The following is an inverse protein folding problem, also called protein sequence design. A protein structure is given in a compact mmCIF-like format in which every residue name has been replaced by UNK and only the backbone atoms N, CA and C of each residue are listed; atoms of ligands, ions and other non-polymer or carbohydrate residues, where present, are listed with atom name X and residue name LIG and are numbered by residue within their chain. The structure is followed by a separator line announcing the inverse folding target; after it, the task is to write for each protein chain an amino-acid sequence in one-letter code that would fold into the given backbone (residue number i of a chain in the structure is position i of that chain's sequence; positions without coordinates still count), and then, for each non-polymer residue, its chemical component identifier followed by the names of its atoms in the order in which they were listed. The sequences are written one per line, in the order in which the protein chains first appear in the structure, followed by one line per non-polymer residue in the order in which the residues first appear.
data_IF_263965772090
#
_entry.id   IF_263965772090
#
_cell.length_a   1.000
_cell.length_b   1.000
_cell.length_c   1.000
_cell.angle_alpha   90.00
_cell.angle_beta   90.00
_cell.angle_gamma   90.00
#
_symmetry.space_group_name_H-M   'P 1'
#
loop_
_entity.id
_entity.type
_entity.pdbx_description
1 polymer ?
#
# COMPACT_ATOMS: atom_id res chain seq x y z
N UNK A 1 -24.66 -89.77 7.17
CA UNK A 1 -26.33 -89.73 7.11
C UNK A 1 -26.35 -89.62 5.62
N UNK A 2 -26.51 -90.22 4.51
CA UNK A 2 -27.26 -90.01 2.93
C UNK A 2 -28.61 -89.69 3.40
N UNK A 3 -29.02 -88.76 2.90
CA UNK A 3 -30.70 -88.34 2.99
C UNK A 3 -30.83 -88.53 1.41
N UNK A 4 -31.65 -89.50 0.81
CA UNK A 4 -31.70 -89.84 -0.35
C UNK A 4 -33.03 -88.65 -0.63
N UNK A 5 -32.74 -87.98 -1.40
CA UNK A 5 -33.43 -86.26 -1.86
C UNK A 5 -34.45 -87.36 -2.86
N UNK A 6 -35.65 -87.03 -2.67
CA UNK A 6 -36.51 -87.24 -3.30
C UNK A 6 -37.06 -86.07 -4.69
N UNK A 7 -36.98 -86.88 -5.86
CA UNK A 7 -36.85 -85.68 -6.97
C UNK A 7 -37.68 -85.01 -6.56
N UNK A 8 -37.84 -84.12 -6.51
CA UNK A 8 -38.87 -82.89 -6.73
C UNK A 8 -39.88 -83.06 -7.81
N UNK A 9 -41.47 -82.69 -7.54
CA UNK A 9 -42.14 -83.25 -8.47
C UNK A 9 -41.79 -81.63 -9.44
N UNK A 10 -42.44 -82.07 -11.07
CA UNK A 10 -42.44 -80.81 -11.80
C UNK A 10 -43.01 -79.74 -11.11
N UNK A 11 -44.25 -79.27 -10.51
CA UNK A 11 -44.68 -78.51 -9.64
C UNK A 11 -44.25 -77.68 -8.85
N UNK A 12 -43.09 -78.49 -7.89
CA UNK A 12 -42.45 -77.72 -6.82
C UNK A 12 -41.04 -77.23 -7.64
N UNK A 13 -40.50 -78.02 -8.56
CA UNK A 13 -39.64 -77.46 -9.26
C UNK A 13 -39.97 -75.54 -10.05
N UNK A 14 -41.07 -76.15 -10.17
CA UNK A 14 -41.85 -74.46 -11.22
C UNK A 14 -42.01 -73.25 -10.29
N UNK A 15 -42.44 -73.95 -8.99
CA UNK A 15 -42.71 -73.00 -8.11
C UNK A 15 -41.40 -72.62 -6.97
N UNK A 16 -40.25 -72.93 -7.21
CA UNK A 16 -38.62 -72.90 -6.51
C UNK A 16 -38.48 -71.93 -7.23
N UNK A 17 -38.61 -72.12 -9.08
CA UNK A 17 -37.67 -71.34 -9.84
C UNK A 17 -38.60 -69.90 -9.95
N UNK A 18 -39.69 -69.81 -9.63
CA UNK A 18 -40.50 -68.60 -9.55
C UNK A 18 -40.16 -68.12 -8.26
N UNK A 19 -40.03 -68.73 -7.09
CA UNK A 19 -39.26 -67.62 -5.87
C UNK A 19 -37.77 -67.43 -6.01
N UNK A 20 -37.42 -68.23 -6.61
CA UNK A 20 -36.14 -67.35 -7.06
C UNK A 20 -35.69 -66.56 -8.31
N UNK A 21 -36.83 -66.29 -8.93
CA UNK A 21 -36.84 -65.07 -10.48
C UNK A 21 -37.02 -63.73 -9.40
N UNK A 22 -38.47 -64.26 -8.35
CA UNK A 22 -38.93 -62.84 -7.27
C UNK A 22 -37.54 -62.93 -6.80
N UNK A 23 -37.06 -63.66 -5.65
CA UNK A 23 -35.96 -62.99 -4.90
C UNK A 23 -34.75 -62.29 -5.75
N UNK A 24 -35.09 -62.62 -6.90
CA UNK A 24 -33.77 -61.89 -8.19
C UNK A 24 -34.13 -60.74 -8.44
N UNK A 25 -35.23 -60.01 -9.03
CA UNK A 25 -35.87 -59.65 -8.78
C UNK A 25 -36.33 -58.04 -8.02
N UNK A 26 -36.54 -58.45 -6.37
CA UNK A 26 -36.37 -57.61 -5.05
C UNK A 26 -34.65 -57.47 -5.09
N UNK A 27 -34.01 -58.43 -5.13
CA UNK A 27 -32.51 -58.23 -5.22
C UNK A 27 -31.96 -57.09 -6.14
N UNK A 28 -32.37 -57.34 -7.55
CA UNK A 28 -32.11 -55.66 -8.41
C UNK A 28 -33.23 -54.41 -8.05
N UNK A 29 -34.27 -54.83 -7.31
CA UNK A 29 -34.95 -53.53 -7.19
C UNK A 29 -34.20 -52.91 -5.92
N UNK A 30 -33.81 -53.56 -5.32
CA UNK A 30 -32.61 -53.03 -3.73
C UNK A 30 -31.86 -52.01 -4.39
N UNK A 31 -30.76 -53.22 -5.11
CA UNK A 31 -29.58 -52.38 -5.58
C UNK A 31 -29.58 -51.04 -6.75
N UNK A 32 -30.80 -51.24 -7.80
CA UNK A 32 -31.57 -49.73 -8.39
C UNK A 32 -31.79 -48.58 -7.39
N UNK A 33 -31.94 -48.73 -6.26
CA UNK A 33 -32.36 -47.82 -5.43
C UNK A 33 -31.22 -47.53 -4.37
N UNK A 34 -30.47 -48.32 -4.02
CA UNK A 34 -28.94 -48.14 -3.26
C UNK A 34 -28.24 -47.33 -4.39
N UNK A 35 -28.03 -47.34 -6.02
CA UNK A 35 -27.31 -46.67 -6.95
C UNK A 35 -28.03 -45.86 -6.88
N UNK A 36 -29.22 -45.07 -7.00
CA UNK A 36 -29.86 -43.81 -7.14
C UNK A 36 -29.34 -43.09 -5.93
N UNK A 37 -29.51 -43.92 -4.82
CA UNK A 37 -29.23 -43.21 -3.28
C UNK A 37 -27.80 -42.42 -3.09
N UNK A 38 -26.61 -43.89 -3.67
CA UNK A 38 -25.20 -43.45 -3.63
C UNK A 38 -25.09 -42.60 -4.63
N UNK A 39 -25.46 -42.26 -6.26
CA UNK A 39 -25.71 -41.22 -7.38
C UNK A 39 -25.99 -39.52 -6.16
N UNK A 40 -27.05 -39.38 -5.36
CA UNK A 40 -27.75 -38.59 -4.93
C UNK A 40 -26.28 -38.09 -4.22
N UNK A 41 -26.06 -39.10 -3.38
CA UNK A 41 -25.35 -38.83 -1.94
C UNK A 41 -23.83 -38.10 -2.82
N UNK A 42 -23.31 -38.69 -3.62
CA UNK A 42 -22.07 -38.56 -4.11
C UNK A 42 -22.05 -37.11 -5.30
N UNK A 43 -23.00 -36.32 -5.76
CA UNK A 43 -23.55 -35.21 -6.17
C UNK A 43 -23.64 -33.97 -5.33
N UNK A 44 -23.80 -34.53 -3.55
CA UNK A 44 -24.36 -33.68 -2.86
C UNK A 44 -22.74 -33.59 -2.02
N UNK A 45 -21.70 -34.33 -2.10
CA UNK A 45 -20.51 -34.72 -1.77
C UNK A 45 -19.90 -33.29 -2.88
N UNK A 46 -20.08 -33.78 -3.74
CA UNK A 46 -18.91 -32.66 -4.90
C UNK A 46 -19.33 -31.39 -4.70
N UNK A 47 -20.92 -31.35 -4.71
CA UNK A 47 -21.42 -29.89 -4.31
C UNK A 47 -20.44 -28.98 -3.04
N UNK A 48 -21.20 -29.96 -2.01
CA UNK A 48 -20.49 -29.50 -0.50
C UNK A 48 -18.40 -29.21 -0.32
N UNK A 49 -18.24 -29.78 -1.14
CA UNK A 49 -16.75 -30.30 -1.14
C UNK A 49 -16.82 -28.35 -1.93
N UNK A 50 -17.10 -28.30 -2.78
CA UNK A 50 -16.88 -27.07 -3.35
C UNK A 50 -17.09 -25.80 -2.71
N UNK A 51 -17.92 -26.03 -2.43
CA UNK A 51 -18.41 -24.62 -1.56
C UNK A 51 -17.80 -24.65 0.23
N UNK A 52 -17.54 -25.86 0.80
CA UNK A 52 -16.35 -25.85 1.73
C UNK A 52 -14.90 -25.23 1.69
N UNK A 53 -14.42 -25.63 -0.18
CA UNK A 53 -13.41 -24.80 -0.14
C UNK A 53 -13.53 -23.65 -0.43
N UNK A 54 -14.62 -22.59 -0.76
CA UNK A 54 -14.81 -21.25 -0.97
C UNK A 54 -14.81 -20.86 0.36
N UNK A 55 -15.95 -21.31 1.24
CA UNK A 55 -16.19 -20.69 2.23
C UNK A 55 -14.59 -20.67 3.22
N UNK A 56 -13.92 -21.78 3.23
CA UNK A 56 -12.37 -22.14 3.90
C UNK A 56 -11.63 -20.67 3.24
N UNK A 57 -11.47 -20.60 1.75
CA UNK A 57 -10.71 -19.33 1.77
C UNK A 57 -11.49 -17.82 2.24
N UNK A 58 -13.00 -17.84 2.10
CA UNK A 58 -13.54 -16.37 2.80
C UNK A 58 -13.02 -16.17 3.93
N UNK A 59 -13.37 -17.56 4.68
CA UNK A 59 -12.83 -17.16 5.84
C UNK A 59 -11.44 -17.21 6.22
N UNK A 60 -10.53 -17.35 5.82
CA UNK A 60 -8.88 -16.87 5.53
C UNK A 60 -8.93 -15.74 5.50
N UNK A 61 -9.74 -15.03 4.42
CA UNK A 61 -9.54 -13.56 3.62
C UNK A 61 -10.10 -12.74 4.82
N UNK A 62 -10.95 -13.27 5.68
CA UNK A 62 -12.09 -12.10 6.58
C UNK A 62 -11.04 -11.96 7.70
N UNK A 63 -10.69 -12.94 8.23
CA UNK A 63 -9.42 -13.49 9.61
C UNK A 63 -8.23 -12.46 9.23
N UNK A 64 -7.65 -12.67 8.12
CA UNK A 64 -6.58 -11.66 7.59
C UNK A 64 -6.90 -9.95 7.65
N UNK A 65 -8.38 -9.54 7.12
CA UNK A 65 -8.55 -8.51 7.37
C UNK A 65 -9.03 -7.88 8.55
N UNK A 66 -9.61 -9.09 9.45
CA UNK A 66 -10.15 -8.60 10.88
C UNK A 66 -8.33 -8.01 11.81
N UNK A 67 -7.56 -8.96 11.62
CA UNK A 67 -6.26 -9.18 11.88
C UNK A 67 -5.61 -7.64 11.71
N UNK A 68 -5.83 -7.39 10.12
CA UNK A 68 -5.16 -5.89 10.03
C UNK A 68 -5.85 -5.35 10.61
N UNK A 69 -7.20 -4.91 10.44
CA UNK A 69 -7.67 -4.23 11.44
C UNK A 69 -7.94 -3.65 12.77
N UNK A 70 -7.79 -4.88 13.15
CA UNK A 70 -7.33 -5.17 14.53
C UNK A 70 -5.52 -4.12 15.31
N UNK A 71 -5.05 -4.48 13.99
CA UNK A 71 -3.39 -3.87 14.02
C UNK A 71 -3.33 -2.29 13.92
N UNK A 72 -3.88 -2.07 12.70
CA UNK A 72 -4.68 -0.26 12.66
C UNK A 72 -5.02 0.02 13.60
N UNK A 73 -5.94 -0.38 14.67
CA UNK A 73 -6.90 0.00 15.20
C UNK A 73 -5.53 0.42 16.86
N UNK A 74 -4.77 -0.27 17.26
CA UNK A 74 -3.92 -1.19 18.22
C UNK A 74 -2.72 0.17 17.91
N UNK A 75 -2.25 0.51 16.90
CA UNK A 75 -1.09 1.14 16.28
C UNK A 75 -1.71 3.02 16.83
N UNK A 76 -2.67 2.81 16.15
CA UNK A 76 -3.36 4.23 16.36
C UNK A 76 -3.95 4.48 17.79
N UNK A 77 -4.39 3.74 18.96
CA UNK A 77 -4.73 3.51 20.26
C UNK A 77 -3.33 3.75 21.19
N UNK A 78 -1.90 3.72 20.62
CA UNK A 78 -0.83 3.47 21.22
C UNK A 78 -0.35 4.50 20.65
N UNK A 79 -0.13 5.06 19.53
CA UNK A 79 0.38 6.24 19.64
C UNK A 79 -0.52 7.50 19.82
N UNK A 80 -1.93 7.54 19.72
CA UNK A 80 -2.30 8.11 20.84
C UNK A 80 -2.23 8.53 22.14
N UNK A 81 -1.74 7.20 23.16
CA UNK A 81 -1.35 7.01 24.51
C UNK A 81 -0.07 7.75 24.52
N UNK A 82 1.11 7.42 23.47
CA UNK A 82 2.50 7.96 23.04
C UNK A 82 2.11 9.61 23.51
N UNK A 83 1.46 10.05 22.28
CA UNK A 83 1.17 11.40 22.58
C UNK A 83 0.53 12.03 23.80
N UNK A 84 -0.07 11.52 24.56
CA UNK A 84 -0.73 12.28 25.94
C UNK A 84 0.21 11.92 26.92
N UNK A 85 1.21 10.44 26.70
CA UNK A 85 2.53 11.10 27.78
C UNK A 85 3.22 11.99 27.34
N UNK A 86 3.69 12.08 26.10
CA UNK A 86 4.21 13.45 25.73
C UNK A 86 3.58 14.67 26.57
N UNK A 87 2.71 14.75 25.73
CA UNK A 87 1.73 16.21 26.28
C UNK A 87 1.67 16.42 27.91
N UNK A 88 1.41 14.83 28.58
CA UNK A 88 1.65 15.02 30.14
C UNK A 88 2.94 15.61 30.57
N UNK A 89 4.20 15.12 29.76
CA UNK A 89 5.87 15.61 30.24
C UNK A 89 5.22 16.86 29.86
N UNK A 90 5.63 17.06 29.19
CA UNK A 90 5.99 18.97 28.89
C UNK A 90 4.42 20.09 29.58
N UNK A 91 3.52 19.64 29.69
CA UNK A 91 2.78 20.57 30.83
C UNK A 91 3.22 20.40 32.08
N UNK A 92 3.99 19.28 32.77
CA UNK A 92 4.42 18.94 33.61
C UNK A 92 5.97 19.33 33.99
N UNK A 93 6.65 19.77 33.06
CA UNK A 93 7.79 20.31 33.18
C UNK A 93 8.00 22.21 32.76
N UNK A 94 6.66 22.62 31.99
CA UNK A 94 6.08 23.91 31.91
C UNK A 94 5.30 24.46 32.89
N UNK A 95 4.80 23.57 33.89
CA UNK A 95 4.17 23.80 35.25
C UNK A 95 5.84 24.34 36.35
N UNK A 96 6.49 23.22 36.22
CA UNK A 96 7.89 23.35 37.30
C UNK A 96 8.35 24.39 36.87
N UNK A 97 8.90 24.90 35.28
CA UNK A 97 9.63 25.64 34.95
C UNK A 97 8.62 27.26 35.85
N UNK A 98 7.54 27.62 35.17
CA UNK A 98 6.68 28.49 35.90
C UNK A 98 7.11 28.45 37.03
N UNK A 99 6.84 27.64 38.10
CA UNK A 99 7.09 27.46 39.72
C UNK A 99 8.47 28.16 39.87
N UNK A 100 9.34 27.40 39.28
CA UNK A 100 11.10 28.15 39.33
C UNK A 100 10.65 29.60 39.08
N UNK A 101 9.96 30.15 38.27
CA UNK A 101 10.36 31.34 37.76
C UNK A 101 9.87 32.59 38.98
N UNK A 102 8.38 31.72 39.38
CA UNK A 102 7.47 32.40 40.19
C UNK A 102 8.71 32.35 41.36
N UNK A 103 9.32 31.43 42.13
CA UNK A 103 10.06 31.21 43.40
C UNK A 103 11.27 32.44 43.18
N UNK A 104 11.60 32.35 42.33
CA UNK A 104 13.07 33.04 41.80
C UNK A 104 12.66 34.84 41.73
N UNK A 105 11.78 34.95 41.53
CA UNK A 105 10.88 36.31 41.37
C UNK A 105 10.45 36.92 42.99
N UNK A 106 9.56 35.78 43.47
CA UNK A 106 9.44 36.71 44.99
C UNK A 106 10.26 36.72 45.58
N UNK A 107 12.09 36.24 45.56
CA UNK A 107 13.10 36.17 46.03
C UNK A 107 13.86 36.95 45.79
N UNK A 108 13.73 37.68 44.96
CA UNK A 108 14.25 38.81 44.04
C UNK A 108 13.54 40.08 44.85
N UNK A 109 12.25 40.04 45.02
CA UNK A 109 11.64 41.54 45.71
C UNK A 109 11.37 40.98 46.81
N UNK A 110 11.94 40.18 47.71
CA UNK A 110 12.83 40.40 48.76
C UNK A 110 14.19 40.73 49.17
N UNK A 111 14.84 40.99 47.76
CA UNK A 111 16.43 41.59 47.86
C UNK A 111 16.57 42.25 47.52
N UNK A 112 15.43 43.26 46.40
CA UNK A 112 15.54 44.34 45.61
C UNK A 112 15.20 45.63 46.31
N UNK A 113 15.20 45.66 47.87
CA UNK A 113 14.83 46.64 48.62
C UNK A 113 16.42 47.20 49.33
N UNK A 114 17.38 47.00 49.16
CA UNK A 114 18.52 47.02 49.40
C UNK A 114 19.89 47.34 48.39
N UNK A 115 20.15 47.98 47.34
CA UNK A 115 21.44 48.54 47.20
C UNK A 115 21.07 49.28 45.89
N UNK A 116 21.02 50.74 46.43
CA UNK A 116 21.28 52.16 45.09
C UNK A 116 22.20 52.44 45.38
N UNK A 117 23.15 52.32 44.15
CA UNK A 117 24.36 53.50 43.51
C UNK A 117 24.87 53.27 42.43
N UNK A 118 25.41 54.24 41.16
CA UNK A 118 26.17 53.90 40.22
C UNK A 118 27.37 54.35 40.07
N UNK A 119 28.53 54.74 39.28
CA UNK A 119 28.03 54.43 37.66
C UNK A 119 29.17 53.36 36.65
N UNK A 120 29.54 54.30 35.62
CA UNK A 120 29.58 54.12 33.86
C UNK A 120 31.58 53.43 33.55
N UNK A 121 31.23 53.22 32.14
CA UNK A 121 30.57 52.87 31.12
C UNK A 121 31.59 51.75 30.19
N UNK A 122 31.10 50.95 29.06
CA UNK A 122 31.56 50.86 27.75
C UNK A 122 30.87 49.66 26.89
N UNK A 123 30.97 49.88 25.54
CA UNK A 123 30.90 49.34 24.44
C UNK A 123 29.98 47.97 24.49
N UNK A 124 29.48 47.72 23.49
CA UNK A 124 29.55 47.76 22.07
C UNK A 124 27.57 46.77 21.41
N UNK A 125 27.37 47.48 20.49
CA UNK A 125 26.93 46.99 19.31
C UNK A 125 25.25 45.69 19.67
N UNK A 126 24.09 46.17 19.07
CA UNK A 126 23.69 46.49 17.30
C UNK A 126 22.16 46.18 17.55
N UNK A 127 21.67 47.54 16.60
CA UNK A 127 20.00 47.50 16.16
C UNK A 127 19.51 45.96 15.58
N UNK A 128 18.36 45.64 15.95
CA UNK A 128 17.34 44.72 15.79
C UNK A 128 17.13 45.28 14.43
N UNK A 129 17.43 44.47 13.12
CA UNK A 129 16.52 44.37 12.22
C UNK A 129 16.13 42.81 11.48
N UNK A 130 14.87 43.31 11.45
CA UNK A 130 14.10 42.23 10.66
C UNK A 130 14.36 41.79 9.25
N UNK A 131 15.33 41.61 9.20
CA UNK A 131 16.17 40.45 8.11
C UNK A 131 15.89 38.95 7.66
N UNK A 132 14.78 38.51 6.40
CA UNK A 132 14.39 37.47 6.56
C UNK A 132 15.74 36.71 6.14
N UNK A 133 16.39 35.61 6.93
CA UNK A 133 17.70 34.95 6.79
C UNK A 133 16.55 34.12 5.30
N UNK A 134 18.03 34.26 4.18
CA UNK A 134 17.57 33.25 2.99
C UNK A 134 17.53 31.94 3.92
N UNK A 135 16.73 30.98 3.37
CA UNK A 135 16.40 29.25 3.57
C UNK A 135 17.50 28.82 2.98
N UNK A 136 18.31 28.09 3.94
CA UNK A 136 19.41 27.08 3.59
C UNK A 136 19.13 26.67 2.24
N UNK A 137 20.12 26.89 1.58
CA UNK A 137 19.77 25.93 0.10
C UNK A 137 19.25 24.44 0.19
N UNK A 138 18.55 23.97 -0.01
CA UNK A 138 17.70 22.35 0.37
C UNK A 138 18.47 21.74 -0.76
N UNK A 139 19.47 20.71 -0.24
CA UNK A 139 20.30 20.17 -1.20
C UNK A 139 19.18 18.89 -1.58
N UNK A 140 18.65 19.07 -2.57
CA UNK A 140 17.25 18.27 -2.91
C UNK A 140 18.20 17.08 -3.92
N UNK A 141 18.32 15.59 -3.48
CA UNK A 141 18.58 14.46 -3.64
C UNK A 141 17.90 13.73 -5.13
N UNK A 142 17.02 14.34 -5.01
CA UNK A 142 15.96 13.79 -6.05
C UNK A 142 15.55 15.00 -6.89
N UNK A 143 14.79 14.35 -7.76
CA UNK A 143 14.11 15.04 -9.28
C UNK A 143 13.06 14.55 -9.51
N UNK A 144 11.96 15.60 -9.38
CA UNK A 144 10.51 15.41 -9.83
C UNK A 144 10.27 15.72 -11.07
N UNK A 145 9.89 14.90 -12.30
CA UNK A 145 9.97 15.04 -13.57
C UNK A 145 8.45 15.07 -14.06
N UNK A 146 7.79 16.33 -14.67
CA UNK A 146 6.72 16.22 -15.26
C UNK A 146 6.44 15.79 -16.77
N UNK A 147 6.18 14.91 -17.63
CA UNK A 147 5.95 15.13 -18.84
C UNK A 147 5.05 15.64 -19.75
N UNK A 148 4.93 16.47 -20.49
CA UNK A 148 3.73 16.82 -21.47
C UNK A 148 3.78 16.48 -22.97
N UNK A 149 2.96 16.10 -23.22
CA UNK A 149 3.08 16.11 -24.88
C UNK A 149 2.07 16.50 -25.63
N UNK A 150 2.01 17.62 -26.48
CA UNK A 150 1.23 18.04 -27.32
C UNK A 150 0.59 17.33 -28.89
N UNK A 151 0.86 16.19 -28.65
CA UNK A 151 0.31 15.66 -29.83
C UNK A 151 -0.82 14.12 -29.34
N UNK A 152 -0.33 13.90 -27.97
CA UNK A 152 -1.01 12.89 -27.31
C UNK A 152 -2.08 13.71 -26.64
N UNK A 153 -3.63 13.32 -26.49
CA UNK A 153 -4.25 13.48 -24.88
C UNK A 153 -3.47 12.91 -23.98
N UNK A 154 -3.29 13.57 -22.56
CA UNK A 154 -2.86 13.25 -21.55
C UNK A 154 -3.17 11.90 -20.76
N UNK A 155 -3.43 11.21 -21.61
CA UNK A 155 -3.83 9.56 -21.41
C UNK A 155 -3.19 8.65 -21.61
N UNK A 156 -1.63 9.28 -21.87
CA UNK A 156 -0.43 7.80 -21.91
C UNK A 156 -0.12 7.67 -20.50
N UNK A 157 0.00 8.54 -19.76
CA UNK A 157 0.16 8.51 -18.60
C UNK A 157 -1.24 7.28 -17.39
N UNK A 158 -2.23 7.11 -17.97
CA UNK A 158 -3.41 6.60 -17.14
C UNK A 158 -3.54 5.65 -17.40
N UNK A 159 -2.75 4.89 -18.50
CA UNK A 159 -2.68 3.08 -18.62
C UNK A 159 -2.05 2.44 -17.81
N UNK A 160 -0.62 3.36 -17.28
CA UNK A 160 0.29 2.60 -16.40
C UNK A 160 0.56 3.15 -14.96
N UNK A 161 -0.44 4.58 -14.54
CA UNK A 161 -0.53 4.43 -13.07
C UNK A 161 -1.99 4.02 -12.54
N UNK A 162 -1.97 2.83 -12.78
CA UNK A 162 -2.53 1.98 -12.04
C UNK A 162 -1.63 0.53 -11.27
N UNK A 163 -0.30 0.66 -11.74
CA UNK A 163 0.77 -0.29 -11.26
C UNK A 163 1.38 0.41 -10.32
N UNK A 164 1.30 1.34 -10.21
CA UNK A 164 1.82 2.53 -9.25
C UNK A 164 1.39 3.21 -8.14
N UNK A 165 0.75 2.66 -6.76
CA UNK A 165 -0.28 2.88 -5.88
C UNK A 165 0.16 4.61 -5.38
N UNK A 166 -0.93 5.59 -5.68
CA UNK A 166 -1.22 6.95 -4.70
C UNK A 166 -0.41 7.76 -5.27
N UNK A 167 -0.01 8.49 -6.01
CA UNK A 167 0.28 9.67 -6.34
C UNK A 167 -0.72 10.56 -7.44
N UNK A 168 -1.57 11.07 -7.79
CA UNK A 168 -2.47 12.23 -8.59
C UNK A 168 -1.49 13.20 -9.36
N UNK A 169 -0.29 13.15 -9.11
CA UNK A 169 0.64 13.84 -9.68
C UNK A 169 1.29 13.11 -10.80
N UNK A 170 1.31 13.20 -11.92
CA UNK A 170 2.21 12.77 -13.13
C UNK A 170 3.68 13.22 -13.04
N UNK A 171 4.01 13.08 -11.79
CA UNK A 171 5.39 13.28 -11.78
C UNK A 171 6.33 12.09 -11.42
N UNK A 172 7.71 11.82 -11.97
CA UNK A 172 8.65 10.43 -11.67
C UNK A 172 9.28 11.02 -10.91
N UNK A 173 9.90 10.53 -9.81
CA UNK A 173 11.23 10.07 -9.39
C UNK A 173 11.82 9.92 -9.57
N UNK A 174 13.59 10.76 -10.05
CA UNK A 174 15.01 9.98 -10.97
C UNK A 174 15.78 10.99 -9.57
N UNK A 175 17.14 10.42 -9.28
CA UNK A 175 18.09 10.98 -8.38
C UNK A 175 18.40 12.14 -9.03
N UNK A 176 19.51 13.02 -8.40
CA UNK A 176 19.50 13.87 -8.44
C UNK A 176 21.19 13.96 -9.66
N UNK A 177 21.96 12.56 -9.46
CA UNK A 177 23.14 12.13 -9.73
C UNK A 177 22.73 11.20 -11.28
N UNK A 178 21.19 11.60 -11.58
CA UNK A 178 21.13 10.58 -12.97
C UNK A 178 21.05 11.40 -14.03
N UNK A 179 21.72 11.00 -14.91
CA UNK A 179 22.23 11.59 -16.19
C UNK A 179 20.59 11.87 -17.14
N UNK A 180 21.02 13.19 -18.07
CA UNK A 180 19.62 13.05 -19.16
C UNK A 180 19.44 11.89 -19.85
N UNK A 181 20.17 11.55 -20.59
CA UNK A 181 20.18 10.26 -21.24
C UNK A 181 19.56 8.82 -20.50
N UNK A 182 19.41 8.95 -19.41
CA UNK A 182 18.69 7.93 -18.52
C UNK A 182 16.91 8.17 -18.58
N UNK A 183 16.74 9.73 -18.72
CA UNK A 183 15.24 9.96 -18.94
C UNK A 183 15.33 10.08 -20.37
N UNK A 184 16.02 9.96 -21.12
CA UNK A 184 15.66 9.82 -22.69
C UNK A 184 15.20 8.75 -22.81
N UNK A 185 15.80 7.63 -22.41
CA UNK A 185 15.70 5.92 -22.70
C UNK A 185 14.66 5.55 -21.92
N UNK A 186 13.99 6.04 -20.44
CA UNK A 186 12.69 6.13 -20.14
C UNK A 186 11.46 6.92 -20.82
N UNK A 187 11.47 8.04 -21.60
CA UNK A 187 10.88 8.16 -22.52
C UNK A 187 10.59 7.53 -23.74
N UNK A 188 11.69 6.88 -24.15
CA UNK A 188 11.66 6.07 -25.63
C UNK A 188 10.83 5.02 -25.29
N UNK A 189 11.21 4.09 -24.25
CA UNK A 189 10.52 2.86 -23.80
C UNK A 189 9.02 3.21 -23.54
N UNK A 190 8.69 4.23 -22.87
CA UNK A 190 7.28 4.58 -22.46
C UNK A 190 6.45 4.43 -24.48
N UNK A 191 7.31 5.24 -24.92
CA UNK A 191 6.77 5.92 -26.20
C UNK A 191 6.63 4.45 -27.39
N UNK A 192 6.98 3.25 -26.96
CA UNK A 192 7.20 1.99 -27.24
C UNK A 192 8.53 1.87 -28.51
N UNK A 193 9.37 2.56 -28.29
CA UNK A 193 11.33 2.37 -28.93
C UNK A 193 11.09 3.78 -29.95
N UNK A 194 10.21 4.80 -30.13
CA UNK A 194 10.09 5.76 -31.22
C UNK A 194 11.37 7.06 -30.68
N UNK A 195 12.69 6.67 -31.07
CA UNK A 195 14.01 7.75 -30.84
C UNK A 195 14.08 8.72 -31.39
N UNK A 196 12.96 9.32 -32.14
CA UNK A 196 13.07 10.54 -32.37
C UNK A 196 12.26 11.88 -31.84
N UNK A 197 12.54 11.99 -30.89
CA UNK A 197 11.96 12.97 -30.12
C UNK A 197 12.93 13.87 -29.45
N UNK A 198 12.15 15.38 -29.32
CA UNK A 198 13.15 16.16 -27.78
C UNK A 198 12.84 16.78 -27.11
N UNK A 199 13.22 17.13 -26.01
CA UNK A 199 12.94 17.84 -25.03
C UNK A 199 13.58 19.06 -25.07
N UNK A 200 12.08 19.88 -24.09
CA UNK A 200 12.31 21.22 -24.07
C UNK A 200 12.04 21.66 -22.69
N UNK A 201 12.21 22.39 -22.18
CA UNK A 201 11.72 23.43 -20.53
C UNK A 201 10.92 24.70 -20.92
N UNK A 202 10.12 24.64 -20.28
CA UNK A 202 8.99 25.64 -20.89
C UNK A 202 9.45 27.03 -19.73
N UNK A 203 10.07 27.03 -18.85
CA UNK A 203 11.07 28.11 -18.24
C UNK A 203 12.00 27.83 -17.60
N UNK A 204 13.33 28.77 -17.79
CA UNK A 204 13.80 29.38 -18.96
C UNK A 204 13.51 28.04 -20.46
N UNK A 205 13.06 28.34 -21.66
CA UNK A 205 12.81 27.90 -22.71
C UNK A 205 14.30 27.42 -23.34
N UNK A 206 14.78 26.05 -22.61
CA UNK A 206 15.99 25.51 -23.45
C UNK A 206 15.82 23.97 -23.65
N UNK A 207 16.15 23.72 -25.07
CA UNK A 207 15.84 22.35 -25.34
C UNK A 207 17.39 21.75 -24.70
N UNK A 208 16.83 20.34 -24.90
CA UNK A 208 18.06 19.48 -24.10
C UNK A 208 18.11 18.32 -25.16
N UNK A 209 19.08 18.84 -25.33
CA UNK A 209 20.29 17.89 -26.75
C UNK A 209 21.50 17.52 -26.77
N UNK A 210 21.63 16.93 -27.11
CA UNK A 210 23.14 16.47 -27.69
C UNK A 210 23.77 16.41 -26.44
N UNK A 211 25.04 17.22 -26.00
CA UNK A 211 25.82 17.74 -25.24
C UNK A 211 25.01 17.80 -23.53
N UNK A 212 23.92 18.04 -23.37
CA UNK A 212 22.83 18.15 -22.52
C UNK A 212 22.51 16.55 -22.07
N UNK A 213 22.71 15.62 -22.95
CA UNK A 213 22.07 14.58 -22.69
C UNK A 213 23.23 13.48 -21.45
N UNK A 214 24.67 14.34 -21.31
CA UNK A 214 25.47 13.91 -20.70
C UNK A 214 25.50 14.18 -19.13
N UNK A 215 25.10 15.31 -19.30
CA UNK A 215 24.75 16.29 -18.37
C UNK A 215 23.87 15.52 -16.72
N UNK A 216 24.30 15.83 -15.88
CA UNK A 216 23.08 15.10 -14.28
C UNK A 216 22.30 16.36 -14.25
N UNK A 217 21.19 15.73 -13.87
CA UNK A 217 19.62 16.87 -13.41
C UNK A 217 20.12 17.28 -12.68
N UNK A 218 21.13 17.90 -11.38
CA UNK A 218 21.08 18.71 -10.97
C UNK A 218 22.15 19.96 -11.75
N UNK A 219 23.31 19.40 -12.83
CA UNK A 219 23.29 20.76 -13.64
C UNK A 219 22.66 21.11 -14.81
N UNK A 220 21.68 20.90 -14.54
CA UNK A 220 20.65 21.40 -15.82
C UNK A 220 19.69 21.93 -15.09
N UNK A 221 19.77 22.18 -13.55
CA UNK A 221 18.58 22.77 -13.14
C UNK A 221 17.46 21.98 -13.05
N UNK A 222 17.33 20.64 -12.72
CA UNK A 222 15.87 20.19 -13.18
C UNK A 222 15.03 19.62 -11.91
N UNK A 223 16.19 20.07 -11.20
CA UNK A 223 15.94 19.95 -9.56
C UNK A 223 15.20 21.18 -8.49
N UNK A 224 14.62 21.01 -7.78
CA UNK A 224 13.85 19.54 -7.52
C UNK A 224 12.92 19.35 -7.89
N UNK A 225 11.95 19.72 -8.90
CA UNK A 225 10.53 19.76 -9.79
C UNK A 225 11.02 20.33 -10.93
N UNK A 226 10.88 19.58 -12.69
CA UNK A 226 10.86 20.40 -13.50
C UNK A 226 10.03 19.87 -14.40
N UNK A 227 9.44 20.42 -15.31
CA UNK A 227 8.21 20.24 -16.35
C UNK A 227 9.01 20.30 -17.99
N UNK A 228 9.06 19.03 -18.37
CA UNK A 228 10.04 18.75 -19.62
C UNK A 228 8.75 18.50 -20.72
N UNK A 229 8.05 19.33 -21.65
CA UNK A 229 7.54 19.35 -22.96
C UNK A 229 8.43 18.54 -23.93
N UNK A 230 7.74 17.23 -24.53
CA UNK A 230 8.18 16.56 -25.60
C UNK A 230 7.36 17.18 -26.91
N UNK A 231 8.50 17.26 -27.89
CA UNK A 231 8.13 17.77 -29.04
C UNK A 231 8.63 16.63 -29.91
N UNK A 232 7.84 16.06 -31.03
CA UNK A 232 8.15 15.21 -32.21
C UNK A 232 9.41 16.03 -32.72
N UNK A 233 9.82 15.61 -33.59
CA UNK A 233 11.13 15.75 -34.65
C UNK A 233 10.56 16.77 -36.16
#
# INVERSE_FOLDING_TARGET
STTVIQPLTEEERKAKLAELKERLAQKRAARAQADIADKKTAELIRRRAGQDLSAVKAQMEEREMQKALARKKKEKEDEAAAKRKIKEQIEADRQERIRKKQQAQAGTSAAAAAASTPPPPAAAASSSSSSSAPAPAKVYTEAKLQFRQPDRPQIFCLAMCVLIDQLPFRCIAFQATDTLSVVYEFVSGQRGGETAFRLMTTFPRKILDGEDRNKTLAELQLVPSATLVITGN
#
